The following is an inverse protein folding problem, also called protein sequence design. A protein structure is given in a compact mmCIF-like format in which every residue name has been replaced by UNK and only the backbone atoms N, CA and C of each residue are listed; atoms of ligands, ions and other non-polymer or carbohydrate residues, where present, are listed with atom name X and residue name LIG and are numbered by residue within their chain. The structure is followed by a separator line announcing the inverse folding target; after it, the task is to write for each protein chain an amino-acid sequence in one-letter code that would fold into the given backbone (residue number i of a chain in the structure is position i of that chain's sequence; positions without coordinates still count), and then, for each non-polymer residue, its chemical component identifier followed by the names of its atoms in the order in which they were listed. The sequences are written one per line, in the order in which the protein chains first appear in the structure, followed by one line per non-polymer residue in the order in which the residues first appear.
data_IF_039359229745
#
_entry.id   IF_039359229745
#
_cell.length_a   1.000
_cell.length_b   1.000
_cell.length_c   1.000
_cell.angle_alpha   90.00
_cell.angle_beta   90.00
_cell.angle_gamma   90.00
#
_symmetry.space_group_name_H-M   'P 1'
#
loop_
_entity.id
_entity.type
_entity.pdbx_description
1 polymer ?
#
# COMPACT_ATOMS: atom_id res chain seq x y z
N UNK A 1 -65.05 -28.88 42.25
CA UNK A 1 -65.19 -28.19 43.01
C UNK A 1 -63.78 -27.84 43.60
N UNK A 2 -62.99 -26.60 43.46
CA UNK A 2 -63.10 -24.82 42.77
C UNK A 2 -62.86 -24.58 42.02
N UNK A 3 -63.71 -23.59 41.38
CA UNK A 3 -63.64 -22.34 40.50
C UNK A 3 -62.45 -21.54 41.52
N UNK A 4 -61.95 -20.73 41.03
CA UNK A 4 -61.35 -19.15 41.07
C UNK A 4 -61.18 -18.71 39.88
N UNK A 5 -62.03 -17.88 39.70
CA UNK A 5 -62.12 -16.58 38.67
C UNK A 5 -62.04 -15.36 39.05
N UNK A 6 -60.71 -15.04 38.78
CA UNK A 6 -60.55 -13.52 39.06
C UNK A 6 -60.32 -12.99 37.18
N UNK A 7 -61.34 -11.81 37.39
CA UNK A 7 -61.44 -11.29 36.09
C UNK A 7 -60.96 -10.09 36.22
N UNK A 8 -60.25 -8.92 35.34
CA UNK A 8 -60.11 -7.99 34.61
C UNK A 8 -59.79 -7.96 33.32
N UNK A 9 -60.57 -8.27 32.09
CA UNK A 9 -60.61 -6.32 31.40
C UNK A 9 -59.49 -6.05 31.22
N UNK A 10 -58.65 -6.11 29.64
CA UNK A 10 -59.21 -5.82 29.11
C UNK A 10 -58.97 -4.42 28.12
N UNK A 11 -57.96 -4.70 27.45
CA UNK A 11 -57.58 -3.43 26.48
C UNK A 11 -56.33 -4.40 25.70
N UNK A 12 -57.09 -4.31 24.35
CA UNK A 12 -56.91 -4.54 23.15
C UNK A 12 -55.71 -3.61 22.80
N UNK A 13 -54.45 -3.80 21.96
CA UNK A 13 -54.61 -3.78 20.48
C UNK A 13 -53.56 -4.67 19.83
N UNK A 14 -53.54 -5.30 18.93
CA UNK A 14 -52.69 -6.09 18.34
C UNK A 14 -51.41 -4.84 17.66
N UNK A 15 -50.22 -5.02 18.18
CA UNK A 15 -49.28 -4.14 16.83
C UNK A 15 -48.47 -5.37 16.48
N UNK A 16 -48.70 -6.29 16.11
CA UNK A 16 -47.41 -7.53 15.48
C UNK A 16 -47.45 -6.88 14.00
N UNK A 17 -47.33 -5.81 13.64
CA UNK A 17 -46.93 -5.33 12.33
C UNK A 17 -45.67 -3.86 12.06
N UNK A 18 -44.96 -3.93 13.16
CA UNK A 18 -43.88 -3.39 13.12
C UNK A 18 -42.18 -3.18 13.19
N UNK A 19 -42.02 -4.44 13.51
CA UNK A 19 -41.05 -5.21 14.09
C UNK A 19 -40.34 -5.99 12.73
N UNK A 20 -41.06 -6.59 11.66
CA UNK A 20 -40.74 -6.68 10.88
C UNK A 20 -40.28 -6.13 9.23
N UNK A 21 -40.44 -5.00 9.71
CA UNK A 21 -40.58 -3.91 8.37
C UNK A 21 -39.45 -3.18 8.30
N UNK A 22 -38.04 -3.46 9.09
CA UNK A 22 -36.71 -3.14 9.13
C UNK A 22 -35.96 -3.62 8.24
N UNK A 23 -36.11 -4.65 8.59
CA UNK A 23 -34.98 -5.88 7.69
C UNK A 23 -35.36 -6.10 6.19
N UNK A 24 -36.10 -5.45 5.61
CA UNK A 24 -36.50 -5.95 4.05
C UNK A 24 -35.72 -4.72 3.20
N UNK A 25 -36.01 -3.60 3.55
CA UNK A 25 -35.20 -2.03 3.13
C UNK A 25 -34.00 -2.18 2.56
N UNK A 26 -32.81 -2.75 3.42
CA UNK A 26 -31.69 -2.97 2.85
C UNK A 26 -31.21 -3.73 1.89
N UNK A 27 -31.56 -3.27 1.06
CA UNK A 27 -31.48 -4.01 -0.39
C UNK A 27 -29.72 -4.62 -0.82
N UNK A 28 -28.98 -5.16 0.00
CA UNK A 28 -27.14 -5.55 -0.19
C UNK A 28 -27.51 -5.81 -1.58
N UNK A 29 -26.49 -5.28 -2.15
CA UNK A 29 -26.12 -5.45 -3.70
C UNK A 29 -25.75 -6.68 -4.15
N UNK A 30 -26.33 -7.71 -4.53
CA UNK A 30 -26.06 -8.60 -5.23
C UNK A 30 -26.79 -10.18 -4.60
N UNK A 31 -27.86 -9.97 -3.46
CA UNK A 31 -28.64 -10.38 -2.71
C UNK A 31 -30.38 -10.10 -2.45
N UNK A 32 -31.08 -10.68 -3.80
CA UNK A 32 -32.48 -10.66 -3.56
C UNK A 32 -33.04 -11.54 -2.67
N UNK A 33 -33.64 -10.73 -1.88
CA UNK A 33 -33.86 -11.66 -0.41
C UNK A 33 -35.77 -12.03 -0.90
N UNK A 34 -35.37 -13.13 -2.15
CA UNK A 34 -37.35 -13.31 -2.40
C UNK A 34 -37.22 -14.48 -1.03
N UNK A 35 -38.49 -14.62 -0.81
CA UNK A 35 -38.82 -15.56 0.39
C UNK A 35 -39.76 -16.47 0.01
N UNK A 36 -39.98 -16.47 -1.15
CA UNK A 36 -40.46 -17.46 -2.08
C UNK A 36 -39.78 -18.31 -2.99
N UNK A 37 -38.70 -18.20 -3.42
CA UNK A 37 -37.42 -18.92 -4.16
C UNK A 37 -36.22 -19.21 -3.34
N UNK A 38 -36.34 -20.86 -2.99
CA UNK A 38 -35.39 -20.97 -1.99
C UNK A 38 -34.20 -21.01 -2.56
N UNK A 39 -33.46 -20.23 -1.56
CA UNK A 39 -32.08 -19.46 -1.94
C UNK A 39 -31.09 -20.24 -2.65
N UNK A 40 -30.90 -19.74 -4.43
CA UNK A 40 -30.52 -20.21 -4.79
C UNK A 40 -28.66 -20.41 -4.36
N UNK A 41 -28.36 -20.92 -3.73
CA UNK A 41 -27.01 -20.61 -2.80
C UNK A 41 -26.03 -20.61 -3.80
N UNK A 42 -25.24 -19.35 -4.59
CA UNK A 42 -24.46 -19.24 -5.41
C UNK A 42 -22.82 -19.78 -4.83
N UNK A 43 -22.38 -20.04 -5.34
CA UNK A 43 -20.57 -20.27 -5.07
C UNK A 43 -19.94 -18.43 -4.81
N UNK A 44 -19.92 -18.27 -3.42
CA UNK A 44 -19.34 -17.10 -2.92
C UNK A 44 -18.11 -16.55 -3.62
N UNK A 45 -16.79 -17.93 -3.82
CA UNK A 45 -15.47 -17.74 -4.20
C UNK A 45 -15.69 -17.50 -5.74
N UNK A 46 -14.53 -16.03 -5.81
CA UNK A 46 -14.52 -15.57 -6.96
C UNK A 46 -13.05 -16.72 -7.27
N UNK A 47 -14.02 -16.86 -8.69
CA UNK A 47 -13.12 -17.76 -9.90
C UNK A 47 -12.32 -17.25 -10.07
N UNK A 48 -11.90 -15.98 -10.49
CA UNK A 48 -10.68 -15.43 -10.84
C UNK A 48 -9.79 -15.43 -10.03
N UNK A 49 -9.75 -15.11 -8.39
CA UNK A 49 -9.02 -15.08 -8.09
C UNK A 49 -8.14 -16.40 -7.48
N UNK A 50 -6.88 -16.95 -7.94
CA UNK A 50 -6.32 -18.37 -7.60
C UNK A 50 -5.86 -18.08 -5.76
N UNK A 51 -6.24 -19.20 -5.45
CA UNK A 51 -5.88 -19.77 -4.32
C UNK A 51 -4.14 -19.65 -4.14
N UNK A 52 -3.92 -19.15 -2.83
CA UNK A 52 -2.28 -19.24 -2.43
C UNK A 52 -1.40 -20.20 -2.56
N UNK A 53 -2.14 -21.40 -2.16
CA UNK A 53 -1.29 -22.58 -2.25
C UNK A 53 -1.69 -23.40 -3.28
N UNK A 54 -2.48 -22.83 -4.65
CA UNK A 54 -2.15 -23.38 -6.05
C UNK A 54 -1.79 -22.60 -7.01
N UNK A 55 -1.36 -21.65 -6.38
CA UNK A 55 0.33 -20.91 -7.24
C UNK A 55 1.45 -21.98 -7.27
N UNK A 56 1.79 -22.55 -6.95
CA UNK A 56 2.64 -23.39 -6.81
C UNK A 56 2.13 -25.13 -6.53
N UNK A 57 3.00 -25.79 -7.39
CA UNK A 57 2.06 -27.26 -6.65
C UNK A 57 2.95 -28.07 -6.20
N UNK A 58 4.41 -27.01 -6.07
CA UNK A 58 5.97 -27.93 -5.75
C UNK A 58 5.47 -28.45 -4.03
N UNK A 59 5.81 -29.40 -4.10
CA UNK A 59 6.12 -29.71 -2.34
C UNK A 59 7.28 -28.43 -1.84
N UNK A 60 8.14 -28.75 -2.56
CA UNK A 60 9.64 -27.63 -1.17
C UNK A 60 9.26 -26.01 -2.04
N UNK A 61 7.78 -25.64 -2.27
CA UNK A 61 7.50 -24.43 -2.48
C UNK A 61 7.53 -23.57 -1.22
N UNK A 62 6.66 -22.54 -1.10
CA UNK A 62 5.95 -21.49 -0.02
C UNK A 62 5.33 -22.38 0.91
N UNK A 63 5.18 -22.49 2.13
CA UNK A 63 5.20 -22.79 3.03
C UNK A 63 3.15 -22.05 3.32
N UNK A 64 2.34 -22.54 3.06
CA UNK A 64 0.93 -22.11 3.52
C UNK A 64 0.13 -22.17 4.90
N UNK A 65 0.14 -21.69 5.56
CA UNK A 65 -0.66 -22.08 6.89
C UNK A 65 -2.12 -22.08 6.64
N UNK A 66 -2.82 -23.05 6.83
CA UNK A 66 -4.51 -23.18 6.87
C UNK A 66 -5.18 -22.51 7.68
N UNK A 67 -4.58 -22.01 8.72
CA UNK A 67 -5.69 -21.51 10.08
C UNK A 67 -5.35 -20.23 10.18
N UNK A 68 -4.77 -19.25 9.92
CA UNK A 68 -4.58 -17.84 9.26
C UNK A 68 -4.39 -17.63 7.98
N UNK A 69 -4.45 -18.27 6.82
CA UNK A 69 -4.66 -18.61 5.54
C UNK A 69 -3.19 -17.49 4.84
N UNK A 70 -2.05 -17.85 5.17
CA UNK A 70 -1.11 -16.90 5.34
C UNK A 70 -0.30 -17.50 4.70
N UNK A 71 0.40 -16.80 3.41
CA UNK A 71 1.55 -17.49 2.90
C UNK A 71 2.82 -16.31 3.20
N UNK A 72 3.69 -16.89 3.52
CA UNK A 72 5.23 -15.59 4.24
C UNK A 72 5.71 -15.54 3.13
N UNK A 73 6.57 -16.24 2.43
CA UNK A 73 7.37 -16.46 1.38
C UNK A 73 6.66 -16.31 -0.16
N UNK A 74 7.90 -15.83 -1.31
CA UNK A 74 7.37 -16.27 -2.30
C UNK A 74 7.05 -17.95 -2.92
N UNK A 75 5.98 -17.61 -3.63
CA UNK A 75 5.77 -19.78 -4.06
C UNK A 75 6.35 -19.33 -5.21
N UNK A 76 6.34 -18.75 -6.05
CA UNK A 76 7.30 -18.65 -7.45
C UNK A 76 8.73 -18.91 -7.63
N UNK A 77 8.94 -19.35 -8.43
CA UNK A 77 10.51 -20.03 -8.97
C UNK A 77 11.69 -18.72 -8.03
N UNK A 78 12.75 -18.64 -8.21
CA UNK A 78 13.92 -18.05 -8.34
C UNK A 78 14.26 -17.68 -9.29
N UNK A 79 14.06 -16.13 -9.38
CA UNK A 79 14.64 -15.84 -11.06
C UNK A 79 13.26 -15.11 -11.48
N UNK A 80 11.53 -14.78 -11.11
CA UNK A 80 10.59 -14.42 -11.90
C UNK A 80 10.67 -12.79 -10.77
N UNK A 81 11.30 -11.64 -11.42
CA UNK A 81 10.72 -10.45 -10.86
C UNK A 81 9.43 -10.30 -10.02
N UNK A 82 9.43 -10.13 -8.83
CA UNK A 82 8.46 -9.90 -7.70
C UNK A 82 7.50 -8.88 -8.08
N UNK A 83 7.93 -7.91 -9.44
CA UNK A 83 6.89 -6.78 -9.80
C UNK A 83 6.23 -7.23 -10.39
N UNK A 84 6.57 -8.30 -11.81
CA UNK A 84 5.59 -8.50 -12.30
C UNK A 84 4.28 -9.68 -12.30
N UNK A 85 4.80 -10.25 -10.84
CA UNK A 85 4.01 -11.48 -10.57
C UNK A 85 2.80 -10.74 -9.67
N UNK A 86 1.52 -11.15 -10.27
CA UNK A 86 0.41 -10.66 -9.04
C UNK A 86 0.37 -11.11 -7.52
N UNK A 87 1.32 -12.56 -7.26
CA UNK A 87 1.24 -12.39 -5.89
C UNK A 87 2.91 -12.69 -5.39
N UNK A 88 3.85 -11.80 -4.88
CA UNK A 88 5.08 -12.19 -4.08
C UNK A 88 5.40 -12.93 -2.69
N UNK A 89 4.47 -13.28 -2.24
CA UNK A 89 4.49 -13.49 -0.73
C UNK A 89 3.96 -12.05 0.13
N UNK A 90 3.25 -12.52 1.60
CA UNK A 90 2.96 -11.62 2.33
C UNK A 90 3.90 -10.98 2.90
N UNK A 91 5.39 -11.41 2.93
CA UNK A 91 6.33 -10.50 3.97
C UNK A 91 7.12 -9.58 2.84
N UNK A 92 6.52 -9.53 1.51
CA UNK A 92 6.88 -8.38 0.52
C UNK A 92 6.28 -6.98 0.67
N UNK A 93 4.62 -7.34 0.67
CA UNK A 93 3.68 -6.67 1.31
C UNK A 93 3.83 -5.80 2.44
N UNK A 94 3.98 -6.50 3.47
CA UNK A 94 4.09 -6.13 5.08
C UNK A 94 5.25 -4.71 4.88
N UNK A 95 6.35 -4.93 4.29
CA UNK A 95 7.36 -4.19 4.72
C UNK A 95 7.21 -3.22 3.52
N UNK A 96 6.04 -3.05 2.24
CA UNK A 96 5.71 -2.12 1.34
C UNK A 96 4.60 -0.74 1.64
N UNK A 97 5.06 0.17 1.46
CA UNK A 97 3.71 1.14 1.42
C UNK A 97 4.45 2.14 2.79
N UNK A 98 3.62 2.32 3.68
CA UNK A 98 3.75 3.22 4.63
C UNK A 98 4.21 2.86 5.95
N UNK A 99 4.41 1.72 6.21
CA UNK A 99 4.92 1.25 7.29
C UNK A 99 7.01 1.02 7.68
N UNK A 100 7.17 1.44 6.19
CA UNK A 100 9.22 1.79 6.46
C UNK A 100 8.61 3.30 6.90
N UNK A 101 7.94 4.40 6.43
CA UNK A 101 7.91 5.04 7.25
C UNK A 101 7.60 6.03 8.38
N UNK A 102 6.42 4.67 8.85
CA UNK A 102 6.03 4.53 10.32
C UNK A 102 7.78 4.39 10.94
N UNK A 103 7.89 3.24 10.91
CA UNK A 103 9.11 2.77 11.59
C UNK A 103 10.18 3.43 11.43
N UNK A 104 10.50 4.87 10.46
CA UNK A 104 11.57 5.65 10.67
C UNK A 104 11.25 6.94 11.52
N UNK A 105 9.87 7.42 11.57
CA UNK A 105 9.27 8.21 12.53
C UNK A 105 9.31 7.23 13.88
N UNK A 106 9.33 6.20 14.34
CA UNK A 106 9.19 5.58 15.38
C UNK A 106 11.00 5.95 16.02
N UNK A 107 12.01 5.48 14.83
CA UNK A 107 13.33 5.46 15.37
C UNK A 107 13.78 6.96 15.37
N UNK A 108 13.67 7.93 14.78
CA UNK A 108 12.97 9.46 15.03
C UNK A 108 13.08 9.79 16.59
N UNK A 109 11.75 9.39 17.01
CA UNK A 109 10.92 9.52 18.30
C UNK A 109 12.24 9.17 19.49
N UNK A 110 12.62 7.31 19.02
CA UNK A 110 13.84 7.06 19.85
C UNK A 110 14.88 7.92 19.92
N UNK A 111 15.81 8.57 19.05
CA UNK A 111 16.58 9.29 19.34
C UNK A 111 16.44 10.66 19.15
N UNK A 112 15.16 11.05 19.58
CA UNK A 112 14.61 12.72 19.58
C UNK A 112 14.96 12.21 21.30
N UNK A 113 14.07 11.22 22.03
CA UNK A 113 14.21 10.97 22.99
C UNK A 113 15.44 10.94 24.02
N UNK A 114 16.13 10.24 23.36
CA UNK A 114 17.78 10.22 23.68
C UNK A 114 18.54 11.45 23.87
N UNK A 115 18.11 12.33 23.04
CA UNK A 115 18.80 13.67 22.85
C UNK A 115 18.10 14.79 24.09
N UNK A 116 17.27 14.05 24.69
CA UNK A 116 16.59 14.80 25.85
C UNK A 116 15.18 15.79 25.18
N UNK A 117 14.54 15.56 23.73
CA UNK A 117 13.76 15.68 23.38
C UNK A 117 12.03 14.90 23.51
N UNK A 118 11.56 15.38 24.56
CA UNK A 118 10.30 14.34 24.78
C UNK A 118 9.19 14.33 23.59
N UNK A 119 9.45 13.42 23.28
CA UNK A 119 7.98 13.78 21.73
C UNK A 119 7.70 11.95 21.59
N UNK A 120 6.68 11.61 21.55
CA UNK A 120 6.35 9.92 21.84
C UNK A 120 5.26 9.65 20.12
N UNK A 121 5.53 8.67 19.56
CA UNK A 121 4.81 8.81 18.24
C UNK A 121 3.29 8.49 18.20
N UNK A 122 2.89 7.60 19.52
CA UNK A 122 1.51 7.87 19.06
C UNK A 122 0.53 8.40 20.47
N UNK A 123 1.26 9.57 21.08
CA UNK A 123 0.83 10.30 22.17
C UNK A 123 0.95 11.57 21.23
N UNK A 124 1.60 12.49 20.59
CA UNK A 124 1.96 13.21 19.80
C UNK A 124 2.80 13.16 18.42
N UNK A 125 1.59 12.24 17.88
CA UNK A 125 2.05 12.32 15.76
C UNK A 125 2.15 13.10 15.47
N UNK A 126 1.53 14.32 15.51
CA UNK A 126 1.28 15.15 15.03
C UNK A 126 3.27 16.12 14.85
N UNK A 127 3.04 16.55 16.22
CA UNK A 127 4.02 17.00 16.60
C UNK A 127 5.44 16.11 16.12
N UNK A 128 5.10 15.16 16.17
CA UNK A 128 6.68 14.67 15.47
C UNK A 128 7.09 14.87 14.15
N UNK A 129 5.28 14.59 13.56
CA UNK A 129 6.05 14.49 11.84
C UNK A 129 6.27 15.36 11.39
N UNK A 130 6.21 16.96 12.32
CA UNK A 130 6.24 18.69 12.25
C UNK A 130 7.63 18.31 12.20
N UNK A 131 8.62 17.89 13.52
CA UNK A 131 9.58 17.94 13.73
C UNK A 131 10.97 17.34 13.02
N UNK A 132 10.07 15.95 12.22
CA UNK A 132 10.44 15.04 11.52
C UNK A 132 10.81 15.71 9.80
N UNK A 133 9.62 16.72 9.60
CA UNK A 133 10.17 17.63 8.86
C UNK A 133 10.85 18.08 8.62
N UNK A 134 10.84 19.26 9.83
CA UNK A 134 12.02 20.52 9.62
C UNK A 134 13.41 19.41 9.74
N UNK A 135 13.66 18.81 10.55
CA UNK A 135 14.68 17.84 10.14
C UNK A 135 15.20 17.40 9.20
N UNK A 136 14.53 16.86 8.02
CA UNK A 136 15.06 16.61 6.70
C UNK A 136 15.19 17.94 6.33
N UNK A 137 14.94 18.84 6.35
CA UNK A 137 15.17 20.09 5.72
C UNK A 137 16.32 20.89 6.19
N UNK A 138 16.88 20.50 7.53
CA UNK A 138 17.75 20.55 7.59
C UNK A 138 19.12 19.98 7.54
N UNK A 139 18.65 18.80 7.57
CA UNK A 139 19.70 17.66 6.91
C UNK A 139 20.31 17.89 5.76
N UNK A 140 19.15 18.32 4.36
CA UNK A 140 19.51 18.34 3.55
C UNK A 140 20.69 19.86 3.39
N UNK A 141 20.39 20.67 3.92
CA UNK A 141 20.74 21.60 3.92
C UNK A 141 22.30 21.67 4.45
N UNK A 142 22.37 20.83 5.66
CA UNK A 142 23.90 20.23 6.26
C UNK A 142 24.43 19.23 5.77
N UNK A 143 23.71 18.57 4.82
CA UNK A 143 24.73 17.68 3.57
C UNK A 143 25.73 18.73 2.45
N UNK A 144 24.45 19.61 2.24
CA UNK A 144 24.78 20.55 1.49
C UNK A 144 25.65 21.02 1.65
N UNK A 145 26.13 22.16 2.46
CA UNK A 145 27.37 22.46 3.44
C UNK A 145 28.44 21.81 3.10
N UNK A 146 28.19 20.78 3.77
CA UNK A 146 29.54 19.93 4.02
C UNK A 146 30.04 19.51 3.07
N UNK A 147 29.19 19.06 1.83
CA UNK A 147 29.67 18.62 0.06
C UNK A 147 30.50 20.27 -0.08
N UNK A 148 29.82 21.37 -0.06
CA UNK A 148 30.52 22.27 -0.34
C UNK A 148 31.97 22.71 0.52
N UNK A 149 31.82 22.71 1.59
CA UNK A 149 33.09 22.41 2.87
C UNK A 149 33.91 21.51 2.11
N UNK A 150 33.78 20.12 1.41
CA UNK A 150 34.81 19.43 0.93
C UNK A 150 35.29 19.95 -0.02
N UNK A 151 34.53 20.04 -0.97
CA UNK A 151 34.78 20.88 -2.29
C UNK A 151 35.73 21.96 -2.31
N UNK A 152 35.43 23.00 -1.72
CA UNK A 152 36.35 23.85 -1.05
C UNK A 152 37.77 23.82 -0.55
N UNK A 153 38.01 22.35 0.18
CA UNK A 153 39.13 21.97 0.73
C UNK A 153 39.96 21.06 -0.04
N UNK A 154 38.90 20.31 -0.86
CA UNK A 154 40.17 19.01 -1.81
C UNK A 154 40.11 19.61 -3.50
N UNK A 155 39.12 20.61 -3.61
CA UNK A 155 39.09 20.91 -5.44
C UNK A 155 38.21 20.05 -5.96
N UNK A 156 38.18 20.25 -7.30
CA UNK A 156 36.96 19.15 -7.74
C UNK A 156 35.83 19.51 -8.95
N UNK A 157 35.57 20.74 -8.16
CA UNK A 157 34.22 21.08 -8.80
C UNK A 157 34.59 21.31 -10.51
N UNK A 158 35.86 21.46 -11.16
CA UNK A 158 35.78 21.36 -13.03
C UNK A 158 35.26 19.80 -12.74
N UNK A 159 35.93 19.26 -12.49
CA UNK A 159 35.15 17.52 -12.24
C UNK A 159 33.66 16.88 -12.67
N UNK A 160 32.77 18.06 -11.82
CA UNK A 160 31.57 17.93 -11.52
C UNK A 160 30.49 18.77 -12.98
N UNK A 161 31.20 19.47 -13.28
CA UNK A 161 30.61 19.70 -14.52
C UNK A 161 30.54 18.72 -16.26
N UNK A 162 29.28 17.60 -16.25
CA UNK A 162 29.90 16.77 -16.99
C UNK A 162 29.79 17.74 -18.61
N UNK A 163 31.07 17.35 -19.07
CA UNK A 163 31.45 18.25 -20.71
C UNK A 163 30.13 17.70 -21.46
N UNK A 164 29.58 18.71 -22.19
CA UNK A 164 28.61 18.50 -23.23
C UNK A 164 28.41 17.02 -24.04
N UNK A 165 27.89 16.23 -24.27
CA UNK A 165 27.65 14.56 -24.66
C UNK A 165 28.07 14.53 -25.54
N UNK A 166 28.21 16.08 -26.62
CA UNK A 166 29.13 15.90 -28.32
C UNK A 166 30.58 15.51 -27.72
N UNK A 167 30.94 15.65 -26.78
CA UNK A 167 32.77 15.84 -26.39
C UNK A 167 32.84 14.14 -25.83
N UNK A 168 31.82 13.71 -24.99
CA UNK A 168 32.16 12.70 -24.62
C UNK A 168 31.88 11.71 -25.23
N UNK A 169 30.87 11.18 -26.31
CA UNK A 169 30.77 10.61 -27.86
C UNK A 169 31.57 11.38 -28.79
N UNK A 170 32.81 11.05 -28.86
CA UNK A 170 33.38 11.56 -29.67
C UNK A 170 33.38 11.38 -31.20
N UNK A 171 32.59 9.95 -31.34
CA UNK A 171 32.29 9.51 -32.58
C UNK A 171 30.46 9.50 -32.82
N UNK A 172 30.33 10.53 -33.57
CA UNK A 172 28.63 10.63 -33.88
C UNK A 172 28.04 10.61 -35.38
N UNK A 173 28.00 9.57 -35.73
CA UNK A 173 27.39 9.50 -37.34
C UNK A 173 26.19 9.74 -37.46
N UNK A 174 26.13 11.50 -37.46
CA UNK A 174 24.92 12.11 -37.86
C UNK A 174 24.97 12.16 -39.23
N UNK A 175 23.54 11.64 -39.93
CA UNK A 175 23.42 11.53 -41.10
C UNK A 175 22.84 12.97 -41.78
N UNK A 176 22.99 13.96 -42.43
CA UNK A 176 22.34 14.99 -42.85
C UNK A 176 22.19 15.14 -44.25
N UNK A 177 20.82 15.06 -44.47
CA UNK A 177 20.38 15.45 -46.53
C UNK A 177 20.68 16.81 -46.52
N UNK A 178 21.13 17.23 -47.76
CA UNK A 178 21.23 18.06 -48.38
C UNK A 178 20.27 18.37 -49.40
N UNK A 179 19.35 19.19 -49.44
CA UNK A 179 18.80 19.60 -50.71
C UNK A 179 20.03 20.50 -51.92
N UNK A 180 19.53 20.30 -53.09
CA UNK A 180 20.43 21.20 -54.42
C UNK A 180 20.86 22.23 -54.25
N UNK A 181 20.04 23.28 -53.38
CA UNK A 181 20.17 24.54 -52.78
C UNK A 181 21.00 24.55 -51.50
N UNK A 182 21.29 23.71 -50.88
CA UNK A 182 21.74 23.63 -49.59
C UNK A 182 21.15 23.58 -48.11
N UNK A 183 19.64 23.53 -48.20
CA UNK A 183 18.78 23.12 -47.25
C UNK A 183 18.87 21.79 -46.71
N UNK A 184 18.96 22.19 -45.67
CA UNK A 184 18.92 20.62 -44.92
C UNK A 184 17.27 20.23 -44.49
N UNK A 185 17.61 18.98 -45.57
CA UNK A 185 15.51 18.21 -45.57
C UNK A 185 15.72 17.11 -44.03
N UNK A 186 16.68 16.30 -43.55
CA UNK A 186 16.69 15.65 -42.90
C UNK A 186 17.93 15.69 -41.72
N UNK A 187 17.80 15.48 -40.60
CA UNK A 187 18.83 15.55 -39.66
C UNK A 187 18.20 13.88 -39.03
#
# INVERSE_FOLDING_TARGET
KYKIKDTLQGIGYTDENDEDKYVDDFDMPGTKVDSKQRITVRNLRIREDTAKYLRNLDLSSAYYDPKTRSMRDNPHKPGEDPEQVEYAGENFVRFSGDTNKHAQAQLFAWEAYERGVDVHLLAEPTKLEQLKKEYETHKDRFKKKTQNTVLAKYGGEEHLQTPPVQLLLAQTEEYIEYSRRGDIIKV
#
